data_IF_650650350949
#
_entry.id   IF_650650350949
#
_cell.length_a   1.000
_cell.length_b   1.000
_cell.length_c   1.000
_cell.angle_alpha   90.00
_cell.angle_beta   90.00
_cell.angle_gamma   90.00
#
_symmetry.space_group_name_H-M   'P 1'
#
loop_
_entity.id
_entity.type
_entity.pdbx_description
1 polymer ?
#
# COMPACT_ATOMS: atom_id res chain seq x y z
N UNK A 1 48.67 50.03 52.36
CA UNK A 1 47.83 50.07 51.15
C UNK A 1 48.12 48.75 50.05
N UNK A 2 47.87 48.19 49.82
CA UNK A 2 47.57 46.96 48.73
C UNK A 2 46.46 47.48 47.73
N UNK A 3 46.90 47.87 46.92
CA UNK A 3 45.99 48.08 45.53
C UNK A 3 45.26 46.70 45.03
N UNK A 4 44.35 46.40 45.13
CA UNK A 4 43.92 44.85 44.11
C UNK A 4 43.28 45.58 43.20
N UNK A 5 43.74 44.83 41.69
CA UNK A 5 43.73 45.16 40.37
C UNK A 5 42.80 43.99 39.84
N UNK A 6 41.55 44.81 39.23
CA UNK A 6 40.43 43.67 38.98
C UNK A 6 41.02 43.18 37.66
N UNK A 7 40.77 42.20 37.05
CA UNK A 7 40.66 41.72 35.82
C UNK A 7 39.97 41.18 35.08
N UNK A 8 39.14 42.04 33.93
CA UNK A 8 38.14 41.80 33.53
C UNK A 8 37.93 41.35 32.22
N UNK A 9 37.57 39.63 32.39
CA UNK A 9 37.38 38.60 31.95
C UNK A 9 36.65 39.14 30.79
N UNK A 10 36.63 39.12 29.42
CA UNK A 10 35.86 39.38 28.44
C UNK A 10 35.32 37.83 28.01
N UNK A 11 34.56 37.05 28.42
CA UNK A 11 33.96 36.43 27.23
C UNK A 11 33.00 36.74 26.15
N UNK A 12 33.95 36.21 25.34
CA UNK A 12 33.60 36.49 23.61
C UNK A 12 32.42 35.29 23.38
N UNK A 13 30.80 35.81 23.83
CA UNK A 13 29.77 34.62 23.13
C UNK A 13 30.27 34.44 21.57
N UNK A 14 30.44 33.19 21.07
CA UNK A 14 30.75 33.12 19.88
C UNK A 14 29.50 33.23 19.44
N UNK A 15 28.07 33.64 19.01
CA UNK A 15 27.34 33.52 18.28
C UNK A 15 27.70 32.34 17.27
N UNK A 16 27.25 31.24 17.33
CA UNK A 16 27.32 29.99 16.37
C UNK A 16 25.72 30.73 15.62
N UNK A 17 26.01 31.09 14.16
CA UNK A 17 24.75 31.85 13.54
C UNK A 17 24.53 30.50 12.70
N UNK A 18 23.65 29.37 13.48
CA UNK A 18 22.62 28.38 12.39
C UNK A 18 22.03 29.52 11.06
N UNK A 19 22.60 28.95 10.48
CA UNK A 19 22.18 29.43 8.92
C UNK A 19 20.90 28.48 8.21
N UNK A 20 19.66 28.72 9.34
CA UNK A 20 18.94 27.65 9.17
C UNK A 20 18.00 28.28 7.24
N UNK A 21 18.52 27.47 6.36
CA UNK A 21 17.47 27.57 5.25
C UNK A 21 15.93 27.93 5.67
N UNK A 22 15.15 28.26 4.72
CA UNK A 22 13.81 28.65 5.09
C UNK A 22 13.42 27.49 4.79
N UNK A 23 12.09 26.99 5.31
CA UNK A 23 11.99 25.02 4.92
C UNK A 23 11.23 25.16 3.70
N UNK A 24 11.51 23.88 2.76
CA UNK A 24 10.94 23.79 1.86
C UNK A 24 9.73 24.53 1.71
N UNK A 25 9.12 25.04 0.47
CA UNK A 25 7.93 25.38 0.87
C UNK A 25 7.04 24.46 0.16
N UNK A 26 5.54 24.38 0.60
CA UNK A 26 4.43 23.41 -0.32
C UNK A 26 4.17 23.74 -1.25
N UNK A 27 4.03 22.73 -2.40
CA UNK A 27 3.62 22.42 -3.54
C UNK A 27 2.27 23.25 -3.75
N UNK A 28 1.84 23.80 -4.83
CA UNK A 28 0.44 24.15 -5.11
C UNK A 28 -0.15 22.61 -5.88
N UNK A 29 -0.86 22.62 -5.55
CA UNK A 29 -2.27 21.28 -5.54
C UNK A 29 -3.31 21.56 -6.67
N UNK A 30 -4.02 21.56 -7.66
CA UNK A 30 -4.86 21.81 -8.17
C UNK A 30 -6.62 21.40 -7.36
N UNK A 31 -7.37 21.34 -7.73
CA UNK A 31 -8.75 21.18 -7.35
C UNK A 31 -8.83 19.60 -8.15
N UNK A 32 -9.51 18.65 -7.09
CA UNK A 32 -9.72 17.51 -7.87
C UNK A 32 -10.44 17.57 -9.45
N UNK A 33 -9.59 16.39 -10.34
CA UNK A 33 -10.09 16.52 -11.77
C UNK A 33 -10.66 14.77 -11.94
N UNK A 34 -11.94 14.81 -11.85
CA UNK A 34 -12.25 13.32 -12.10
C UNK A 34 -12.15 12.82 -13.80
N UNK A 35 -11.36 11.60 -13.47
CA UNK A 35 -10.81 11.12 -15.13
C UNK A 35 -11.47 10.11 -15.23
N UNK A 36 -12.83 9.08 -14.26
CA UNK A 36 -13.79 8.28 -14.83
C UNK A 36 -15.30 8.73 -14.36
N UNK A 37 -15.92 8.21 -14.80
CA UNK A 37 -17.22 8.81 -14.83
C UNK A 37 -18.62 7.71 -14.33
N UNK A 38 -19.06 7.61 -13.73
CA UNK A 38 -20.40 6.52 -13.57
C UNK A 38 -21.35 6.61 -14.81
N UNK A 39 -22.77 5.62 -13.95
CA UNK A 39 -22.58 5.05 -13.18
C UNK A 39 -21.95 3.40 -12.96
N UNK A 40 -20.99 3.14 -13.38
CA UNK A 40 -20.30 2.01 -12.62
C UNK A 40 -19.06 2.40 -11.78
N UNK A 41 -18.51 2.22 -11.14
CA UNK A 41 -17.70 1.71 -9.90
C UNK A 41 -16.64 2.14 -10.80
N UNK A 42 -15.23 2.43 -10.97
CA UNK A 42 -14.07 2.52 -11.12
C UNK A 42 -12.93 2.90 -10.27
N UNK A 43 -12.21 2.69 -9.91
CA UNK A 43 -10.94 2.41 -9.30
C UNK A 43 -9.51 2.18 -9.68
N UNK A 44 -8.73 2.63 -9.05
CA UNK A 44 -7.23 2.62 -9.97
C UNK A 44 -7.19 0.67 -9.18
N UNK A 45 -6.21 0.15 -10.80
CA UNK A 45 -6.07 -1.20 -11.07
C UNK A 45 -5.19 -1.83 -9.93
N UNK A 46 -5.21 -1.12 -9.13
CA UNK A 46 -3.39 -1.41 -8.16
C UNK A 46 -3.60 -1.34 -6.92
N UNK A 47 -2.64 -1.34 -5.83
CA UNK A 47 -3.11 -0.84 -4.53
C UNK A 47 -2.22 0.49 -4.72
N UNK A 48 -2.57 1.54 -3.46
CA UNK A 48 -1.65 2.72 -3.33
C UNK A 48 -0.28 2.31 -3.51
N UNK A 49 0.48 3.18 -3.75
CA UNK A 49 1.87 3.28 -3.92
C UNK A 49 2.55 2.82 -5.09
N UNK A 50 1.79 2.28 -6.01
CA UNK A 50 1.97 1.57 -6.93
C UNK A 50 1.36 2.35 -8.25
N UNK A 51 2.59 3.01 -8.99
CA UNK A 51 2.20 3.54 -10.43
C UNK A 51 1.19 3.09 -11.46
N UNK A 52 0.49 4.01 -11.34
CA UNK A 52 -0.76 3.29 -12.25
C UNK A 52 -0.67 4.33 -13.58
N UNK A 53 0.50 4.90 -14.17
CA UNK A 53 0.86 5.72 -15.45
C UNK A 53 1.24 5.06 -16.46
N UNK A 54 0.94 4.82 -17.54
CA UNK A 54 2.22 4.26 -18.44
C UNK A 54 3.15 5.07 -18.61
N UNK A 55 4.12 4.58 -19.05
CA UNK A 55 5.57 5.16 -19.54
C UNK A 55 5.34 6.29 -19.75
N UNK A 56 4.56 6.99 -20.98
CA UNK A 56 4.70 8.19 -21.29
C UNK A 56 3.70 9.19 -20.46
N UNK A 57 2.82 8.56 -19.26
CA UNK A 57 2.40 9.59 -19.06
C UNK A 57 0.66 9.75 -19.88
N UNK A 58 0.27 9.11 -20.12
CA UNK A 58 -0.80 9.03 -21.41
C UNK A 58 -1.80 8.33 -20.57
N UNK A 59 -1.59 7.01 -20.03
CA UNK A 59 -2.49 6.30 -19.93
C UNK A 59 -2.81 6.13 -18.49
N UNK A 60 -3.70 5.71 -18.10
CA UNK A 60 -3.98 5.32 -16.45
C UNK A 60 -4.61 4.27 -16.34
N UNK A 61 -4.11 2.98 -15.93
CA UNK A 61 -4.89 1.99 -15.33
C UNK A 61 -5.81 1.65 -14.26
N UNK A 62 -7.03 1.67 -14.81
CA UNK A 62 -8.40 1.56 -13.72
C UNK A 62 -9.29 0.13 -13.99
N UNK A 63 -9.71 -0.23 -12.85
CA UNK A 63 -10.71 -1.27 -12.74
C UNK A 63 -12.05 -0.99 -12.97
N UNK A 64 -12.72 -1.23 -14.31
CA UNK A 64 -14.51 -0.90 -13.62
C UNK A 64 -15.35 -2.01 -13.21
N UNK A 65 -16.43 -1.64 -12.79
CA UNK A 65 -17.11 -2.83 -11.80
C UNK A 65 -18.43 -2.41 -11.74
N UNK A 66 -19.70 -3.07 -12.07
CA UNK A 66 -20.87 -3.17 -11.67
C UNK A 66 -21.67 -3.39 -10.14
N UNK A 67 -20.36 -4.04 -9.66
CA UNK A 67 -20.40 -4.46 -7.94
C UNK A 67 -19.69 -3.24 -7.13
N UNK A 68 -20.55 -2.58 -6.09
CA UNK A 68 -20.79 -1.49 -5.31
C UNK A 68 -20.67 -1.93 -4.08
N UNK A 69 -21.68 -2.33 -3.51
CA UNK A 69 -21.79 -2.44 -1.93
C UNK A 69 -21.68 -4.30 -1.17
N UNK A 70 -20.53 -5.13 -2.23
CA UNK A 70 -20.27 -6.14 -1.12
C UNK A 70 -18.75 -6.63 -2.35
N UNK A 71 -18.91 -7.77 -2.04
CA UNK A 71 -17.54 -8.57 -2.06
C UNK A 71 -17.66 -8.93 -3.37
N UNK A 72 -16.93 -9.17 -4.51
CA UNK A 72 -16.84 -10.04 -6.03
C UNK A 72 -17.34 -11.43 -5.43
N UNK A 73 -17.32 -12.28 -6.42
CA UNK A 73 -17.96 -14.10 -5.89
C UNK A 73 -17.18 -14.19 -6.83
N UNK A 74 -16.99 -15.83 -6.47
CA UNK A 74 -16.04 -16.95 -7.78
C UNK A 74 -16.77 -16.13 -9.33
N UNK A 75 -15.99 -16.10 -10.55
CA UNK A 75 -16.57 -15.47 -11.67
C UNK A 75 -17.00 -14.64 -12.09
N UNK A 76 -17.10 -13.90 -10.72
CA UNK A 76 -17.34 -12.54 -11.41
C UNK A 76 -16.84 -11.46 -11.38
N UNK A 77 -16.69 -10.66 -12.62
CA UNK A 77 -15.29 -9.71 -13.75
C UNK A 77 -15.71 -8.69 -13.76
N UNK A 78 -14.55 -8.31 -13.26
CA UNK A 78 -14.34 -6.67 -13.69
C UNK A 78 -13.41 -6.43 -14.83
N UNK A 79 -13.49 -4.87 -15.56
CA UNK A 79 -12.88 -4.88 -16.62
C UNK A 79 -11.74 -4.04 -16.59
N UNK A 80 -10.75 -4.52 -16.67
CA UNK A 80 -9.45 -3.75 -16.95
C UNK A 80 -9.79 -2.87 -17.92
N UNK A 81 -9.41 -1.82 -17.92
CA UNK A 81 -9.40 -0.79 -18.85
C UNK A 81 -8.17 0.31 -18.49
N UNK A 82 -7.97 1.03 -19.74
CA UNK A 82 -7.30 2.44 -19.84
C UNK A 82 -7.70 3.66 -19.91
N UNK A 83 -7.86 4.60 -19.23
CA UNK A 83 -7.57 6.11 -19.20
C UNK A 83 -6.80 6.88 -20.22
N UNK A 84 -7.27 7.01 -21.59
CA UNK A 84 -6.33 7.99 -22.49
C UNK A 84 -6.57 9.18 -21.76
N UNK A 85 -5.99 10.32 -20.94
CA UNK A 85 -5.60 11.66 -20.21
C UNK A 85 -5.54 12.31 -21.84
N UNK A 86 -5.18 12.33 -23.32
CA UNK A 86 -4.77 13.29 -24.11
C UNK A 86 -6.05 12.70 -25.23
N UNK A 87 -7.10 12.08 -25.30
CA UNK A 87 -8.45 11.94 -25.86
C UNK A 87 -9.35 12.09 -25.07
N UNK A 88 -9.55 13.05 -24.15
CA UNK A 88 -10.78 13.34 -23.05
C UNK A 88 -11.25 12.34 -22.01
N UNK A 89 -10.25 11.79 -21.55
CA UNK A 89 -10.54 10.59 -20.54
C UNK A 89 -11.07 9.21 -21.31
N UNK A 90 -11.33 9.31 -22.53
CA UNK A 90 -11.71 7.88 -22.86
C UNK A 90 -11.22 6.57 -22.40
N UNK A 91 -12.05 5.81 -22.16
CA UNK A 91 -11.96 4.29 -21.28
C UNK A 91 -11.62 4.01 -22.49
N UNK A 92 -10.62 2.83 -22.35
CA UNK A 92 -9.85 2.08 -23.76
C UNK A 92 -10.02 0.18 -22.50
N UNK A 93 -11.52 -0.57 -22.99
CA UNK A 93 -11.39 -2.05 -22.29
C UNK A 93 -9.78 -2.58 -22.95
N UNK A 94 -9.15 -3.13 -22.01
CA UNK A 94 -8.32 -3.81 -23.06
C UNK A 94 -7.98 -5.78 -22.40
N UNK A 95 -9.11 -5.69 -20.66
CA UNK A 95 -8.85 -7.38 -20.66
C UNK A 95 -9.93 -7.77 -19.61
N UNK A 96 -10.35 -8.27 -18.95
CA UNK A 96 -11.45 -8.68 -17.67
C UNK A 96 -10.69 -9.68 -17.21
N UNK A 97 -10.98 -9.47 -15.40
CA UNK A 97 -10.36 -9.86 -14.68
C UNK A 97 -11.48 -10.50 -13.37
N UNK A 98 -11.75 -12.15 -13.04
CA UNK A 98 -11.99 -11.87 -11.92
C UNK A 98 -11.58 -12.02 -9.87
N UNK A 99 -9.97 -12.18 -10.72
CA UNK A 99 -9.22 -11.66 -9.64
C UNK A 99 -9.07 -10.49 -9.17
N UNK A 100 -9.87 -10.16 -8.30
CA UNK A 100 -10.07 -8.71 -7.96
C UNK A 100 -10.66 -8.02 -6.47
N UNK A 101 -10.40 -7.09 -5.72
CA UNK A 101 -11.24 -6.68 -5.15
C UNK A 101 -10.91 -5.04 -4.77
N UNK A 102 -11.70 -4.63 -3.47
CA UNK A 102 -11.76 -3.12 -3.90
C UNK A 102 -10.70 -2.27 -3.08
N UNK A 103 -9.50 -2.72 -2.62
CA UNK A 103 -8.38 -2.60 -1.63
C UNK A 103 -7.33 -2.62 -2.76
N UNK A 104 -7.24 -3.81 -3.43
CA UNK A 104 -5.78 -4.13 -3.73
C UNK A 104 -6.09 -4.24 -5.30
N UNK A 105 -6.97 -4.38 -5.67
CA UNK A 105 -7.96 -4.41 -7.03
C UNK A 105 -6.78 -5.43 -7.44
N UNK A 106 -6.68 -5.87 -8.85
CA UNK A 106 -5.74 -6.69 -9.54
C UNK A 106 -4.58 -6.77 -9.21
N UNK A 107 -3.81 -5.90 -8.82
CA UNK A 107 -2.56 -5.54 -8.65
C UNK A 107 -1.72 -5.04 -9.74
N UNK A 108 -2.41 -4.44 -11.06
CA UNK A 108 -1.65 -3.93 -11.93
C UNK A 108 -0.63 -3.15 -11.49
N UNK A 109 0.18 -3.81 -12.74
CA UNK A 109 1.91 -2.89 -12.73
C UNK A 109 1.98 -2.77 -14.32
N UNK A 110 2.57 -1.85 -14.89
CA UNK A 110 3.14 -1.59 -15.95
C UNK A 110 5.02 -1.91 -15.80
N UNK A 111 4.87 -2.96 -16.71
CA UNK A 111 6.12 -3.03 -17.08
C UNK A 111 7.60 -2.23 -17.97
N UNK A 112 8.51 -2.23 -16.61
CA UNK A 112 8.93 -0.76 -17.31
C UNK A 112 10.10 -1.32 -18.49
N UNK A 113 10.30 -2.63 -18.78
CA UNK A 113 11.33 -3.61 -19.82
C UNK A 113 10.43 -3.86 -20.91
N UNK A 114 9.16 -3.41 -21.13
CA UNK A 114 8.45 -3.86 -22.14
C UNK A 114 7.28 -2.81 -22.71
N UNK A 115 7.36 -2.38 -23.56
CA UNK A 115 6.70 -1.03 -24.10
C UNK A 115 4.47 -1.98 -24.44
N UNK A 116 4.06 -0.85 -23.74
CA UNK A 116 3.01 -1.39 -23.95
C UNK A 116 2.35 -2.65 -23.24
N UNK A 117 2.95 -2.47 -22.20
CA UNK A 117 2.70 -3.89 -21.44
C UNK A 117 2.48 -3.65 -19.77
N UNK A 118 1.72 -4.10 -19.65
CA UNK A 118 1.47 -4.42 -18.16
C UNK A 118 1.59 -5.93 -17.52
N UNK A 119 1.00 -6.41 -16.39
CA UNK A 119 0.55 -7.72 -15.68
C UNK A 119 -0.30 -7.02 -14.72
N UNK A 120 -1.27 -8.14 -14.36
CA UNK A 120 -2.79 -7.60 -13.69
C UNK A 120 -2.66 -9.74 -12.82
N UNK A 121 -3.31 -10.01 -12.00
CA UNK A 121 -3.58 -10.99 -10.88
C UNK A 121 -5.24 -11.44 -12.04
N UNK A 122 -5.04 -12.50 -12.36
CA UNK A 122 -6.46 -13.24 -13.06
C UNK A 122 -6.26 -14.93 -12.51
N UNK A 123 -7.54 -15.55 -12.77
CA UNK A 123 -7.99 -16.95 -12.66
C UNK A 123 -7.71 -17.54 -13.87
N UNK A 124 -6.51 -18.77 -14.23
CA UNK A 124 -6.91 -19.73 -15.51
C UNK A 124 -6.59 -21.17 -15.38
N UNK A 125 -7.30 -21.94 -15.76
CA UNK A 125 -7.58 -22.95 -15.37
C UNK A 125 -7.84 -23.49 -13.67
N UNK A 126 -8.94 -22.67 -13.42
CA UNK A 126 -8.96 -22.66 -11.84
C UNK A 126 -8.07 -22.28 -10.81
N UNK A 127 -6.88 -21.81 -11.52
CA UNK A 127 -5.66 -21.18 -10.58
C UNK A 127 -5.41 -19.37 -11.17
N UNK A 128 -5.09 -18.88 -9.47
CA UNK A 128 -4.94 -17.61 -9.54
C UNK A 128 -3.09 -17.28 -10.25
N UNK A 129 -3.08 -16.65 -10.85
CA UNK A 129 -1.71 -16.76 -11.67
C UNK A 129 -1.44 -14.72 -12.07
N UNK A 130 -0.79 -14.52 -12.61
CA UNK A 130 -0.64 -13.20 -13.37
C UNK A 130 -0.46 -13.37 -14.52
N UNK A 131 -1.18 -12.27 -15.36
CA UNK A 131 -0.76 -12.29 -16.84
C UNK A 131 0.17 -10.85 -17.02
N UNK A 132 0.51 -11.32 -17.78
CA UNK A 132 1.31 -10.45 -18.62
C UNK A 132 0.74 -9.96 -19.85
N UNK A 133 0.40 -8.68 -20.52
CA UNK A 133 -0.42 -8.54 -21.17
C UNK A 133 0.27 -7.48 -22.46
N UNK A 134 0.44 -7.64 -23.43
CA UNK A 134 0.55 -6.32 -24.24
C UNK A 134 -0.66 -5.87 -24.40
N UNK A 135 -1.28 -5.01 -24.46
CA UNK A 135 -2.54 -4.37 -24.39
C UNK A 135 -2.53 -3.52 -26.27
N UNK A 136 -1.51 -3.68 -26.60
CA UNK A 136 -2.07 -3.56 -28.02
C UNK A 136 -1.70 -4.26 -29.22
N UNK A 137 -1.23 -5.79 -28.86
CA UNK A 137 -1.40 -6.93 -29.53
C UNK A 137 -2.03 -7.94 -29.37
N UNK A 138 -2.45 -7.56 -27.80
CA UNK A 138 -3.18 -8.70 -27.61
C UNK A 138 -2.37 -10.05 -27.03
N UNK A 139 -1.08 -9.56 -26.80
CA UNK A 139 -0.21 -10.80 -26.59
C UNK A 139 -0.29 -11.38 -25.02
N UNK A 140 -0.25 -12.16 -24.89
CA UNK A 140 -0.21 -12.48 -23.07
C UNK A 140 1.06 -14.06 -22.94
N UNK A 141 1.35 -13.57 -21.73
CA UNK A 141 2.32 -14.46 -20.97
C UNK A 141 1.56 -14.91 -19.34
N UNK A 142 1.23 -15.91 -19.18
CA UNK A 142 1.36 -16.70 -17.85
C UNK A 142 2.28 -17.00 -16.99
N UNK A 143 2.37 -16.69 -15.53
CA UNK A 143 2.88 -16.30 -14.62
C UNK A 143 1.90 -17.38 -13.20
N UNK A 144 2.76 -18.68 -13.56
CA UNK A 144 1.80 -19.83 -12.59
C UNK A 144 1.65 -18.96 -11.19
N UNK A 145 1.96 -17.51 -10.65
CA UNK A 145 1.57 -17.26 -9.38
C UNK A 145 1.16 -15.53 -9.26
N UNK A 146 0.14 -15.39 -8.77
CA UNK A 146 -0.66 -14.12 -8.69
C UNK A 146 0.26 -13.54 -7.82
N UNK A 147 0.62 -12.01 -8.13
CA UNK A 147 1.05 -11.35 -8.10
C UNK A 147 0.73 -10.09 -6.18
N UNK A 148 1.75 -9.83 -5.50
CA UNK A 148 1.49 -9.27 -3.94
C UNK A 148 2.54 -7.76 -4.30
N UNK A 149 3.48 -7.51 -4.35
CA UNK A 149 4.76 -6.88 -4.99
C UNK A 149 5.06 -7.22 -5.74
N UNK A 150 5.81 -6.44 -7.29
CA UNK A 150 6.51 -5.98 -7.76
C UNK A 150 7.63 -4.98 -7.16
N UNK A 151 9.22 -5.47 -8.11
CA UNK A 151 10.07 -4.48 -8.19
C UNK A 151 9.95 -3.85 -9.05
N UNK A 152 11.08 -2.64 -8.74
CA UNK A 152 10.97 -1.39 -9.95
C UNK A 152 10.97 -1.47 -10.59
N UNK A 153 11.94 -2.68 -11.09
CA UNK A 153 12.51 -2.48 -12.53
C UNK A 153 12.11 -3.88 -13.46
N UNK A 154 10.81 -4.25 -12.69
CA UNK A 154 9.82 -5.16 -13.39
C UNK A 154 10.27 -6.85 -13.12
N UNK A 155 11.52 -6.76 -12.94
CA UNK A 155 11.94 -8.44 -12.76
C UNK A 155 11.81 -9.22 -11.92
N UNK A 156 11.10 -9.18 -10.76
CA UNK A 156 11.00 -9.88 -9.25
C UNK A 156 9.55 -9.46 -9.31
N UNK A 157 8.99 -10.70 -8.25
CA UNK A 157 7.49 -9.80 -8.00
C UNK A 157 7.62 -10.99 -6.68
N UNK A 158 7.07 -10.52 -5.52
CA UNK A 158 6.66 -11.54 -4.84
C UNK A 158 5.35 -11.99 -4.84
N UNK A 159 5.03 -13.14 -4.49
CA UNK A 159 3.62 -14.12 -4.68
C UNK A 159 3.44 -13.97 -3.01
N UNK A 160 2.19 -14.27 -2.68
CA UNK A 160 1.49 -15.21 -1.38
C UNK A 160 0.28 -15.71 -1.98
N UNK A 161 -0.32 -16.80 -1.18
CA UNK A 161 -1.51 -17.07 -0.90
C UNK A 161 -3.03 -16.33 -0.94
N UNK A 162 -3.26 -15.92 -1.87
CA UNK A 162 -4.20 -15.08 -1.86
C UNK A 162 -5.71 -15.83 -1.64
N UNK A 163 -6.11 -16.92 -1.79
CA UNK A 163 -7.09 -18.23 -1.48
C UNK A 163 -6.94 -18.32 0.04
N UNK A 164 -5.74 -18.12 0.53
CA UNK A 164 -5.59 -18.12 2.31
C UNK A 164 -5.90 -16.62 2.87
N UNK A 165 -5.37 -15.73 2.04
CA UNK A 165 -6.28 -14.21 2.20
C UNK A 165 -7.70 -14.05 2.01
N UNK A 166 -8.24 -14.88 1.17
CA UNK A 166 -9.57 -14.87 0.77
C UNK A 166 -10.47 -15.70 2.26
N UNK A 167 -10.19 -16.49 3.00
CA UNK A 167 -10.35 -16.98 4.29
C UNK A 167 -10.40 -15.90 5.22
N UNK A 168 -8.97 -15.68 5.40
CA UNK A 168 -8.91 -14.90 6.44
C UNK A 168 -8.90 -13.59 6.87
N UNK A 169 -8.79 -12.79 5.11
CA UNK A 169 -8.99 -11.73 4.97
C UNK A 169 -10.19 -11.32 3.75
N UNK A 170 -11.51 -11.53 3.88
CA UNK A 170 -12.01 -11.43 2.31
C UNK A 170 -11.81 -10.00 1.77
N UNK A 171 -11.84 -9.00 2.49
CA UNK A 171 -11.86 -7.61 1.63
C UNK A 171 -10.18 -7.25 0.74
N UNK A 172 -8.79 -8.29 1.21
CA UNK A 172 -8.23 -8.26 0.32
C UNK A 172 -7.62 -9.65 -0.60
N UNK A 173 -7.98 -10.61 -0.65
CA UNK A 173 -8.45 -12.48 -0.93
C UNK A 173 -9.28 -12.43 -2.45
N UNK A 174 -8.73 -13.22 -3.46
CA UNK A 174 -9.87 -13.36 -4.10
C UNK A 174 -10.56 -14.49 -4.03
N UNK A 175 -12.09 -14.24 -4.89
CA UNK A 175 -13.07 -15.32 -4.61
C UNK A 175 -12.13 -16.69 -5.16
N UNK A 176 -12.57 -17.82 -4.93
CA UNK A 176 -12.73 -18.97 -5.28
C UNK A 176 -12.07 -20.07 -4.38
N UNK A 177 -13.11 -20.28 -3.21
CA UNK A 177 -13.21 -21.10 -2.51
C UNK A 177 -12.37 -22.42 -2.62
N UNK A 178 -11.61 -22.88 -1.89
CA UNK A 178 -10.93 -24.17 -1.95
C UNK A 178 -9.21 -24.55 -2.63
N UNK A 179 -9.38 -23.51 -3.14
CA UNK A 179 -8.00 -23.26 -3.32
C UNK A 179 -6.89 -23.18 -2.52
N UNK A 180 -7.01 -22.45 -1.51
CA UNK A 180 -6.07 -23.10 -0.82
C UNK A 180 -5.78 -24.54 -0.04
N UNK A 181 -5.11 -25.07 -0.42
CA UNK A 181 -4.36 -26.74 -0.43
C UNK A 181 -4.08 -26.98 1.24
N UNK A 182 -3.63 -25.66 2.16
CA UNK A 182 -3.32 -25.71 3.49
C UNK A 182 -4.15 -25.33 4.35
N UNK A 183 -5.33 -24.85 3.83
CA UNK A 183 -7.19 -24.14 4.50
C UNK A 183 -6.78 -24.56 6.00
N UNK A 184 -6.49 -25.89 6.48
CA UNK A 184 -6.55 -26.61 7.91
C UNK A 184 -5.84 -26.49 8.44
N UNK A 185 -4.31 -26.06 8.21
CA UNK A 185 -3.03 -25.62 8.26
C UNK A 185 -2.94 -24.59 9.33
N UNK A 186 -2.58 -24.58 10.36
CA UNK A 186 -2.64 -23.20 11.27
C UNK A 186 -1.43 -22.61 10.60
N UNK A 187 -0.48 -23.29 10.99
CA UNK A 187 0.79 -22.71 10.47
C UNK A 187 1.83 -23.40 8.94
N UNK A 188 1.60 -23.25 8.05
CA UNK A 188 1.84 -23.83 6.66
C UNK A 188 3.80 -24.01 6.88
N UNK A 189 4.16 -24.55 6.82
CA UNK A 189 5.52 -24.93 6.32
C UNK A 189 6.24 -25.29 4.95
N UNK A 190 4.74 -24.55 4.30
CA UNK A 190 5.01 -25.06 2.57
C UNK A 190 4.09 -23.81 1.76
N UNK A 191 3.90 -22.94 2.78
CA UNK A 191 3.40 -21.81 2.29
C UNK A 191 3.99 -20.43 2.60
N UNK A 192 3.77 -19.16 2.17
CA UNK A 192 4.52 -17.98 2.85
C UNK A 192 4.60 -17.28 1.36
N UNK A 193 6.05 -16.62 1.71
CA UNK A 193 6.66 -15.59 0.89
C UNK A 193 7.49 -16.27 -0.45
N UNK A 194 6.82 -15.99 -1.75
CA UNK A 194 7.44 -16.56 -2.79
C UNK A 194 7.96 -15.77 -4.16
N UNK A 195 9.41 -15.60 -4.23
CA UNK A 195 10.23 -14.61 -5.02
C UNK A 195 10.05 -15.58 -6.53
N UNK A 196 9.54 -14.88 -7.21
CA UNK A 196 8.83 -14.79 -8.98
C UNK A 196 9.64 -14.11 -9.33
N UNK A 197 10.39 -14.84 -10.67
CA UNK A 197 11.40 -13.97 -11.80
C UNK A 197 9.75 -14.19 -12.66
N UNK A 198 9.83 -12.68 -13.18
CA UNK A 198 8.63 -12.64 -14.14
C UNK A 198 8.89 -12.80 -15.50
N UNK A 199 10.27 -12.55 -16.18
CA UNK A 199 11.07 -13.22 -17.24
C UNK A 199 10.69 -14.79 -17.44
N UNK A 200 11.37 -15.62 -16.54
CA UNK A 200 11.34 -16.74 -16.76
C UNK A 200 9.82 -17.46 -16.54
N UNK A 201 9.49 -16.87 -15.38
CA UNK A 201 8.16 -17.37 -14.13
C UNK A 201 8.49 -18.37 -13.41
N UNK A 202 10.23 -19.06 -13.28
CA UNK A 202 10.90 -19.64 -12.05
C UNK A 202 10.37 -18.85 -10.75
N UNK A 203 9.95 -19.63 -9.88
CA UNK A 203 9.34 -19.43 -8.12
C UNK A 203 10.34 -20.09 -7.15
N UNK A 204 10.56 -19.41 -6.52
CA UNK A 204 11.20 -19.94 -4.76
C UNK A 204 10.28 -19.45 -3.95
N UNK A 205 10.26 -20.47 -2.97
CA UNK A 205 9.82 -19.49 -1.50
C UNK A 205 10.63 -19.51 -0.68
N UNK A 206 10.95 -18.44 -0.18
CA UNK A 206 11.97 -17.74 0.17
C UNK A 206 11.90 -17.59 1.96
N UNK A 207 10.75 -17.64 2.31
CA UNK A 207 10.28 -18.02 3.98
C UNK A 207 8.81 -18.47 4.13
N UNK A 208 8.55 -19.04 4.99
CA UNK A 208 7.52 -20.25 5.30
C UNK A 208 6.55 -19.16 6.28
N UNK A 209 4.93 -19.42 6.24
CA UNK A 209 4.70 -19.07 7.74
C UNK A 209 5.09 -19.70 8.87
N UNK A 210 5.54 -20.81 8.52
CA UNK A 210 5.94 -22.02 10.14
C UNK A 210 6.98 -21.34 10.36
N UNK A 211 8.17 -21.05 9.91
CA UNK A 211 9.30 -20.60 10.03
C UNK A 211 9.26 -19.36 11.15
N UNK A 212 7.96 -18.17 11.20
CA UNK A 212 7.96 -17.37 12.32
C UNK A 212 7.16 -17.41 13.07
N UNK A 213 6.69 -18.64 13.59
CA UNK A 213 5.73 -19.40 14.28
C UNK A 213 6.05 -18.44 15.85
N UNK A 214 7.40 -18.30 16.22
CA UNK A 214 7.71 -18.05 17.70
C UNK A 214 7.52 -16.39 17.50
N UNK A 215 7.94 -15.91 16.73
CA UNK A 215 8.10 -14.63 16.32
C UNK A 215 6.84 -13.61 16.20
N UNK A 216 5.03 -14.53 15.93
CA UNK A 216 4.46 -14.28 16.12
C UNK A 216 3.51 -14.14 16.92
N UNK A 217 2.56 -13.65 17.25
CA UNK A 217 1.18 -14.18 18.59
C UNK A 217 0.59 -15.09 18.01
N UNK A 218 0.81 -15.99 19.39
CA UNK A 218 0.17 -17.12 19.02
C UNK A 218 -1.54 -17.03 19.27
N UNK A 219 -1.80 -17.97 18.79
CA UNK A 219 -3.10 -18.48 18.70
C UNK A 219 -3.66 -19.49 19.72
N UNK A 220 -4.85 -18.89 19.79
CA UNK A 220 -5.37 -20.14 20.94
C UNK A 220 -6.71 -21.08 20.43
N UNK A 221 -7.30 -20.46 19.57
CA UNK A 221 -7.83 -21.40 19.05
C UNK A 221 -7.27 -22.37 17.86
N UNK A 222 -7.58 -23.35 17.82
CA UNK A 222 -6.98 -24.32 16.91
C UNK A 222 -7.10 -24.55 15.52
N UNK A 223 -8.33 -23.92 14.85
CA UNK A 223 -8.76 -23.38 13.99
C UNK A 223 -8.65 -22.19 13.45
N UNK A 224 -7.56 -21.28 14.21
CA UNK A 224 -6.77 -20.26 13.59
C UNK A 224 -6.16 -20.38 12.79
N UNK A 225 -5.64 -19.11 11.80
CA UNK A 225 -4.78 -19.35 10.90
C UNK A 225 -3.77 -18.16 10.82
N UNK A 226 -2.50 -18.33 10.52
CA UNK A 226 -1.32 -17.50 10.55
C UNK A 226 -1.11 -17.59 8.72
N UNK A 227 -0.83 -15.83 8.20
CA UNK A 227 -0.93 -15.75 6.60
C UNK A 227 -0.22 -14.73 6.87
N UNK A 228 0.55 -14.75 5.87
CA UNK A 228 1.03 -13.35 5.06
C UNK A 228 0.15 -12.55 4.26
N UNK A 229 0.54 -11.01 4.11
CA UNK A 229 0.27 -10.55 3.08
C UNK A 229 0.49 -8.65 3.33
N UNK A 230 0.20 -7.82 1.97
CA UNK A 230 1.13 -6.53 1.87
C UNK A 230 2.49 -6.39 1.78
N UNK A 231 3.04 -7.12 0.94
CA UNK A 231 3.97 -7.17 0.55
C UNK A 231 4.98 -5.94 -0.55
N UNK A 232 6.23 -5.36 -0.12
CA UNK A 232 6.43 -4.18 -0.76
C UNK A 232 7.81 -4.62 -1.04
N UNK A 233 8.48 -4.15 -1.95
CA UNK A 233 9.92 -4.07 -2.40
C UNK A 233 10.77 -2.93 -1.85
N UNK A 234 11.66 -2.54 -1.61
CA UNK A 234 12.49 -1.83 -1.47
C UNK A 234 12.83 -1.31 -2.30
N UNK A 235 12.94 0.19 -2.80
CA UNK A 235 13.30 1.20 -4.04
C UNK A 235 14.41 0.08 -4.92
N UNK A 236 15.96 -0.57 -4.33
CA UNK A 236 16.42 -1.17 -5.18
C UNK A 236 16.48 -2.48 -4.95
N UNK A 237 14.91 -3.38 -4.87
CA UNK A 237 14.57 -4.49 -4.56
C UNK A 237 15.36 -5.59 -3.47
N UNK A 238 16.23 -5.17 -2.95
CA UNK A 238 17.25 -5.74 -2.01
C UNK A 238 16.37 -6.41 -0.63
N UNK A 239 15.38 -5.80 -0.48
CA UNK A 239 14.67 -6.50 0.80
C UNK A 239 13.10 -5.90 0.47
N UNK A 240 12.59 -6.71 1.44
CA UNK A 240 10.81 -6.65 1.40
C UNK A 240 10.54 -6.79 2.65
N UNK A 241 9.40 -5.63 2.35
CA UNK A 241 8.68 -5.07 3.96
C UNK A 241 7.22 -6.68 4.10
N UNK A 242 7.05 -7.06 4.93
CA UNK A 242 4.99 -7.57 4.86
C UNK A 242 4.91 -7.50 6.46
N UNK A 243 3.60 -8.01 6.33
CA UNK A 243 2.60 -8.29 6.88
C UNK A 243 2.22 -9.30 7.51
N UNK A 244 2.73 -10.04 8.77
CA UNK A 244 2.31 -11.31 9.29
C UNK A 244 1.05 -11.17 10.10
N UNK A 245 -0.09 -12.12 10.29
CA UNK A 245 -1.16 -12.04 10.67
C UNK A 245 -1.88 -12.86 10.98
N UNK A 246 -2.19 -13.40 12.75
CA UNK A 246 -2.85 -14.68 13.05
C UNK A 246 -4.45 -13.67 12.99
N UNK A 247 -5.36 -15.06 13.05
CA UNK A 247 -6.88 -14.52 12.90
C UNK A 247 -7.29 -15.84 13.78
N UNK A 248 -7.93 -15.44 14.36
CA UNK A 248 -9.31 -16.56 15.36
C UNK A 248 -10.56 -16.40 15.22
N UNK A 249 -11.18 -17.28 15.58
CA UNK A 249 -12.93 -17.38 15.61
C UNK A 249 -13.39 -17.09 13.84
N UNK A 250 -12.45 -17.95 13.07
CA UNK A 250 -13.03 -17.58 11.70
C UNK A 250 -14.57 -18.00 11.64
N UNK A 251 -15.75 -16.93 11.62
CA UNK A 251 -17.00 -17.55 11.05
C UNK A 251 -16.78 -18.27 9.91
N UNK A 252 -17.09 -19.37 9.43
CA UNK A 252 -17.41 -20.16 8.21
C UNK A 252 -18.70 -19.24 7.42
N UNK A 253 -19.90 -19.22 7.95
CA UNK A 253 -21.36 -18.47 7.87
C UNK A 253 -21.35 -17.11 6.90
N UNK A 254 -20.57 -16.36 8.23
CA UNK A 254 -20.55 -15.03 8.09
C UNK A 254 -19.01 -14.13 7.39
N UNK A 255 -18.50 -15.03 7.25
CA UNK A 255 -16.71 -15.17 6.67
C UNK A 255 -16.34 -13.15 7.53
N UNK A 256 -16.98 -13.44 8.91
CA UNK A 256 -16.35 -12.67 9.75
C UNK A 256 -15.32 -13.25 10.73
N UNK A 257 -13.74 -11.99 10.69
CA UNK A 257 -13.06 -12.72 11.75
C UNK A 257 -13.17 -12.13 13.10
N UNK A 258 -13.48 -12.48 13.66
CA UNK A 258 -13.54 -11.68 15.08
C UNK A 258 -12.15 -11.58 15.67
N UNK A 259 -10.96 -11.90 15.72
CA UNK A 259 -9.88 -11.64 16.71
C UNK A 259 -8.95 -12.00 15.21
N UNK A 260 -7.67 -10.78 15.14
CA UNK A 260 -6.46 -10.80 14.40
C UNK A 260 -5.43 -10.10 15.05
N UNK A 261 -4.42 -10.27 14.45
CA UNK A 261 -2.81 -9.81 15.36
C UNK A 261 -2.04 -9.21 14.36
N UNK A 262 -1.57 -8.59 14.14
CA UNK A 262 -0.54 -8.27 13.12
C UNK A 262 0.50 -8.02 13.73
N UNK A 263 2.11 -8.51 12.89
CA UNK A 263 2.86 -8.60 13.89
C UNK A 263 3.96 -7.79 11.73
N UNK A 264 4.75 -7.01 11.96
CA UNK A 264 5.10 -6.62 10.91
C UNK A 264 6.88 -6.96 10.73
N UNK A 265 7.30 -7.22 9.79
CA UNK A 265 8.61 -7.68 9.14
C UNK A 265 9.09 -7.33 8.18
N UNK A 266 10.40 -7.38 8.52
CA UNK A 266 11.51 -6.91 6.85
C UNK A 266 12.35 -8.33 6.53
N UNK A 267 12.76 -8.71 5.77
CA UNK A 267 13.70 -9.83 5.08
C UNK A 267 14.44 -9.18 4.42
N UNK A 268 15.59 -9.84 3.68
CA UNK A 268 16.53 -9.55 2.39
C UNK A 268 15.06 -10.21 1.54
N UNK A 269 15.68 -10.41 0.06
CA UNK A 269 15.20 -10.69 -0.64
C UNK A 269 15.17 -12.02 -1.09
N UNK A 270 16.20 -13.28 -0.67
CA UNK A 270 16.34 -14.17 -0.46
C UNK A 270 15.82 -14.80 0.49
N UNK A 271 14.95 -14.27 1.78
CA UNK A 271 13.94 -14.50 2.91
C UNK A 271 15.05 -14.36 3.80
N UNK A 272 16.48 -14.36 3.83
CA UNK A 272 17.69 -13.92 5.04
C UNK A 272 17.06 -12.72 5.97
N UNK A 273 17.63 -12.63 7.07
CA UNK A 273 17.74 -11.54 7.87
C UNK A 273 16.34 -11.13 7.87
N UNK A 274 15.70 -11.55 8.41
CA UNK A 274 14.21 -11.98 9.16
C UNK A 274 14.02 -10.57 10.48
N UNK A 275 13.70 -9.43 10.29
CA UNK A 275 13.67 -8.40 11.36
C UNK A 275 12.30 -8.27 11.63
N UNK A 276 11.85 -7.80 13.07
CA UNK A 276 10.47 -7.63 13.67
C UNK A 276 10.53 -6.23 13.87
N UNK A 277 9.49 -5.15 13.13
CA UNK A 277 9.83 -3.98 12.90
C UNK A 277 9.62 -3.16 13.74
N UNK A 278 8.88 -3.79 14.48
CA UNK A 278 7.92 -3.34 16.25
C UNK A 278 7.78 -4.43 17.00
N UNK A 279 7.99 -3.69 18.98
CA UNK A 279 7.49 -4.31 19.63
C UNK A 279 6.25 -5.36 19.84
N UNK A 280 5.77 -6.31 20.30
CA UNK A 280 4.58 -6.50 20.37
C UNK A 280 3.18 -5.85 20.96
N UNK A 281 2.09 -6.00 20.12
CA UNK A 281 1.07 -5.19 20.38
C UNK A 281 1.41 -4.44 19.46
N UNK A 282 2.49 -3.26 19.08
CA UNK A 282 2.54 -2.21 18.17
C UNK A 282 2.08 -2.35 16.82
N UNK A 283 1.75 -3.69 16.29
CA UNK A 283 0.90 -4.22 14.90
C UNK A 283 1.24 -3.98 13.65
N UNK A 284 0.52 -3.31 12.98
CA UNK A 284 1.17 -2.20 11.72
C UNK A 284 0.07 -2.66 10.67
N UNK A 285 -0.07 -1.36 9.78
CA UNK A 285 -0.83 -1.72 8.94
C UNK A 285 -0.60 -1.23 7.55
N UNK A 286 -0.41 0.30 6.96
CA UNK A 286 -0.01 0.48 6.31
C UNK A 286 1.14 1.55 5.95
N UNK A 287 1.94 1.03 5.06
CA UNK A 287 3.27 1.20 4.74
C UNK A 287 3.85 1.61 3.38
N UNK A 288 5.23 2.03 3.34
CA UNK A 288 5.98 2.28 1.97
C UNK A 288 7.58 2.82 2.37
N UNK A 289 7.96 2.90 1.73
CA UNK A 289 9.75 3.02 1.36
C UNK A 289 10.14 3.96 1.51
N UNK A 290 10.45 5.04 1.70
CA UNK A 290 11.29 6.69 1.43
C UNK A 290 12.47 6.66 0.75
N UNK A 291 13.10 5.37 0.97
CA UNK A 291 14.44 4.73 0.43
C UNK A 291 14.33 3.37 0.14
N UNK A 292 16.28 3.13 0.10
CA UNK A 292 16.27 1.39 -0.34
C UNK A 292 15.97 1.22 2.00
N UNK A 293 16.71 1.92 2.88
CA UNK A 293 16.47 1.57 4.32
C UNK A 293 16.02 2.25 4.98
N UNK A 294 14.99 3.27 4.65
CA UNK A 294 13.99 4.08 5.05
C UNK A 294 12.59 4.08 5.34
N UNK A 295 11.89 3.04 6.12
CA UNK A 295 10.44 2.76 5.98
C UNK A 295 9.36 3.22 6.72
N UNK A 296 8.30 4.03 6.38
CA UNK A 296 7.16 4.44 6.89
C UNK A 296 6.10 3.41 7.23
N UNK A 297 5.41 3.08 8.73
CA UNK A 297 4.71 2.00 8.55
C UNK A 297 3.37 3.03 9.70
N UNK A 298 1.99 2.79 9.50
CA UNK A 298 1.02 3.23 10.62
C UNK A 298 1.60 2.19 11.56
N UNK A 299 1.79 2.32 12.83
CA UNK A 299 1.51 1.10 13.76
C UNK A 299 0.69 1.97 15.31
N UNK A 300 0.88 1.22 16.16
CA UNK A 300 0.68 1.64 17.43
C UNK A 300 1.10 2.45 18.38
N UNK A 301 1.97 3.88 18.84
CA UNK A 301 2.81 3.98 19.20
C UNK A 301 2.58 4.13 20.58
N UNK A 302 3.53 3.78 21.64
CA UNK A 302 3.09 3.90 23.22
C UNK A 302 2.15 3.40 23.60
N UNK A 303 1.37 2.26 23.19
CA UNK A 303 0.19 1.67 23.60
C UNK A 303 -0.69 1.70 23.40
N UNK A 304 -1.43 3.03 22.85
CA UNK A 304 -2.81 3.80 22.94
C UNK A 304 -3.09 4.25 21.15
N UNK A 305 -2.11 4.58 20.25
CA UNK A 305 -2.39 5.47 19.42
C UNK A 305 -2.19 5.09 17.79
N UNK A 306 -2.71 4.65 16.95
CA UNK A 306 -2.31 3.91 15.59
C UNK A 306 -1.44 5.80 15.21
N UNK A 307 -0.41 5.84 14.79
CA UNK A 307 0.45 7.10 13.93
C UNK A 307 1.17 6.28 13.08
N UNK A 308 1.59 7.43 12.62
CA UNK A 308 2.91 7.21 10.84
C UNK A 308 4.04 6.92 12.09
N UNK A 309 4.73 6.46 11.97
CA UNK A 309 6.20 5.72 12.37
C UNK A 309 6.64 5.69 11.12
N UNK A 310 8.37 6.08 11.01
CA UNK A 310 9.50 6.02 10.14
C UNK A 310 10.61 5.67 11.36
N UNK A 311 11.46 4.50 10.66
CA UNK A 311 12.97 4.39 11.32
C UNK A 311 13.10 3.84 10.15
N UNK A 312 14.96 3.67 10.32
CA UNK A 312 15.76 3.22 9.62
C UNK A 312 15.83 1.20 9.66
N UNK A 313 15.69 0.67 9.02
CA UNK A 313 15.99 -0.88 8.95
C UNK A 313 16.93 -1.38 9.30
N UNK A 314 17.12 -2.09 10.92
CA UNK A 314 18.81 -2.13 11.31
C UNK A 314 18.85 -1.65 13.07
N UNK A 315 17.61 0.08 12.44
CA UNK A 315 17.86 0.76 14.09
C UNK A 315 16.45 0.86 13.83
N UNK A 316 15.47 -0.10 14.37
CA UNK A 316 13.90 -0.40 14.46
C UNK A 316 14.09 0.26 16.37
N UNK A 317 14.52 0.16 16.91
CA UNK A 317 14.78 0.92 18.38
C UNK A 317 14.74 2.27 18.31
N UNK A 318 14.86 3.03 17.28
CA UNK A 318 15.31 4.39 16.56
C UNK A 318 13.71 4.64 15.82
N UNK A 319 12.49 4.31 16.44
CA UNK A 319 11.05 4.83 15.89
C UNK A 319 10.99 6.22 16.37
N UNK A 320 10.20 7.07 14.55
CA UNK A 320 10.16 8.38 15.07
C UNK A 320 8.78 8.43 14.89
N UNK A 321 7.82 9.23 15.32
CA UNK A 321 6.56 9.34 15.19
C UNK A 321 6.65 10.42 14.48
N UNK A 322 5.91 10.32 12.85
CA UNK A 322 5.38 11.84 12.12
C UNK A 322 4.44 12.74 12.61
N UNK A 323 4.11 13.51 12.81
CA UNK A 323 3.01 14.30 12.93
C UNK A 323 1.92 14.07 14.52
N UNK A 324 2.42 13.30 15.38
CA UNK A 324 2.10 13.29 16.74
C UNK A 324 1.14 14.54 17.51
N UNK A 325 0.19 13.61 17.69
CA UNK A 325 -0.99 14.57 18.30
C UNK A 325 -1.78 15.15 16.61
N UNK A 326 -1.43 15.13 15.74
CA UNK A 326 -2.22 15.41 14.06
C UNK A 326 -2.48 14.41 13.80
N UNK A 327 -1.28 13.41 13.39
CA UNK A 327 -1.35 12.34 12.78
C UNK A 327 -1.97 10.71 13.39
N UNK A 328 -3.14 11.17 14.46
CA UNK A 328 -2.83 10.48 15.51
C UNK A 328 -4.00 9.32 14.94
N UNK A 329 -4.03 8.57 13.13
CA UNK A 329 -4.90 7.80 12.71
C UNK A 329 -3.92 6.53 11.99
N UNK A 330 -4.76 5.74 11.83
CA UNK A 330 -4.55 4.79 10.61
C UNK A 330 -4.76 5.29 9.45
N UNK A 331 -3.60 5.27 7.98
CA UNK A 331 -3.67 6.19 7.04
C UNK A 331 -2.90 5.38 6.02
N UNK A 332 -2.87 5.57 4.69
CA UNK A 332 -1.93 5.11 3.64
C UNK A 332 -0.76 6.04 3.40
N UNK A 333 0.34 6.21 4.03
CA UNK A 333 1.66 6.80 4.18
C UNK A 333 2.15 6.60 2.42
N UNK A 334 2.85 7.64 1.67
CA UNK A 334 3.13 7.54 0.38
C UNK A 334 4.19 8.62 0.27
N UNK A 335 5.45 8.23 0.09
CA UNK A 335 6.28 9.80 0.07
C UNK A 335 6.30 10.12 -1.00
N UNK A 336 6.65 11.51 -1.40
CA UNK A 336 6.36 12.07 -2.71
C UNK A 336 8.04 11.96 -3.96
N UNK A 337 7.85 11.90 -4.88
CA UNK A 337 9.34 11.17 -5.64
C UNK A 337 10.60 12.33 -5.46
N UNK A 338 10.55 13.43 -4.81
CA UNK A 338 11.48 14.06 -4.47
C UNK A 338 12.13 13.55 -3.00
N UNK A 339 11.22 13.35 -2.07
CA UNK A 339 10.95 12.46 -0.63
C UNK A 339 11.46 13.25 0.81
N UNK A 340 10.89 14.65 -0.19
CA UNK A 340 10.59 15.79 1.03
C UNK A 340 9.46 16.19 1.34
N UNK A 341 8.79 15.03 1.01
CA UNK A 341 6.69 15.12 1.58
C UNK A 341 6.50 13.48 1.56
N UNK A 342 5.37 13.41 2.63
CA UNK A 342 4.38 11.99 3.08
C UNK A 342 2.97 12.75 2.84
N UNK A 343 2.27 12.06 1.83
CA UNK A 343 1.55 12.04 2.17
C UNK A 343 0.63 11.23 2.72
N UNK A 344 -0.45 11.35 3.21
CA UNK A 344 -1.71 10.41 3.55
C UNK A 344 -2.92 10.70 3.99
N UNK A 345 -4.23 9.63 3.71
CA UNK A 345 -5.31 9.36 4.04
C UNK A 345 -5.26 9.00 5.03
N UNK A 346 -6.82 9.15 5.71
CA UNK A 346 -7.20 8.52 6.99
C UNK A 346 -8.44 8.13 6.62
N UNK A 347 -8.55 7.39 7.68
CA UNK A 347 -10.11 6.75 7.75
C UNK A 347 -11.30 8.03 8.56
N UNK A 348 -12.31 7.62 8.15
CA UNK A 348 -13.31 8.83 8.17
C UNK A 348 -13.79 8.82 9.53
N UNK A 349 -13.97 9.77 10.20
CA UNK A 349 -14.54 9.76 11.42
C UNK A 349 -16.03 9.68 11.53
N UNK A 350 -16.47 9.10 11.93
CA UNK A 350 -17.64 8.66 12.55
C UNK A 350 -18.65 9.43 12.64
N UNK A 351 -18.54 11.01 13.12
CA UNK A 351 -19.35 11.76 13.13
C UNK A 351 -20.00 12.85 12.32
N UNK A 352 -18.86 12.74 10.91
CA UNK A 352 -18.84 13.56 9.76
C UNK A 352 -18.70 12.52 8.50
N UNK A 353 -18.41 11.55 8.62
CA UNK A 353 -18.09 10.55 7.32
C UNK A 353 -16.73 10.89 6.12
N UNK A 354 -16.54 12.00 6.33
CA UNK A 354 -15.22 12.25 5.38
C UNK A 354 -14.28 11.78 5.51
N UNK A 355 -12.90 11.44 4.68
CA UNK A 355 -12.12 11.24 4.68
C UNK A 355 -10.97 12.13 4.69
N UNK A 356 -10.40 12.56 5.97
CA UNK A 356 -9.45 13.41 5.50
C UNK A 356 -8.08 12.99 4.61
N UNK A 357 -7.31 13.75 4.00
CA UNK A 357 -5.93 13.71 3.08
C UNK A 357 -5.38 15.34 3.42
N UNK A 358 -4.09 14.43 3.52
CA UNK A 358 -3.04 15.62 3.92
C UNK A 358 -1.74 15.55 3.47
N UNK A 359 -0.66 16.32 3.49
CA UNK A 359 0.14 16.11 2.85
C UNK A 359 1.61 17.00 4.01
N UNK A 360 2.25 16.11 4.61
CA UNK A 360 3.60 16.47 5.60
C UNK A 360 4.60 16.46 5.16
N UNK A 361 5.66 18.14 5.41
CA UNK A 361 6.58 18.78 4.72
C UNK A 361 7.17 17.33 6.18
N UNK A 362 8.20 16.95 5.66
CA UNK A 362 9.28 15.77 6.70
C UNK A 362 9.95 16.80 7.09
N UNK A 363 10.72 17.31 6.97
CA UNK A 363 11.95 18.50 7.41
C UNK A 363 11.51 18.77 9.11
N UNK A 364 10.25 19.43 8.77
CA UNK A 364 10.22 20.18 9.94
C UNK A 364 8.70 19.59 10.63
N UNK A 365 8.29 18.36 9.70
CA UNK A 365 6.86 17.67 9.91
C UNK A 365 5.47 19.00 10.07
N UNK A 366 5.57 20.13 9.39
CA UNK A 366 4.15 20.91 8.87
C UNK A 366 3.35 20.52 7.96
N UNK A 367 2.20 20.35 8.49
CA UNK A 367 1.38 19.38 7.54
C UNK A 367 0.10 20.46 6.91
N UNK A 368 -0.15 20.25 5.98
CA UNK A 368 -1.50 20.83 5.24
C UNK A 368 -2.10 19.82 4.90
N UNK A 369 -3.83 20.91 5.17
CA UNK A 369 -4.88 19.57 4.34
C UNK A 369 -4.79 19.65 2.96
N UNK A 370 -4.93 18.43 2.51
CA UNK A 370 -5.63 17.73 0.84
C UNK A 370 -6.80 18.03 0.73
N UNK A 371 -7.55 18.34 1.44
CA UNK A 371 -8.77 17.75 1.40
C UNK A 371 -9.55 16.78 2.35
N UNK A 372 -10.68 17.09 2.67
CA UNK A 372 -11.67 15.76 3.28
C UNK A 372 -12.60 15.46 2.11
N UNK A 373 -13.15 14.03 2.26
CA UNK A 373 -14.19 13.68 0.77
C UNK A 373 -15.28 12.77 1.64
N UNK A 374 -16.29 13.32 1.40
CA UNK A 374 -17.46 12.97 2.13
C UNK A 374 -17.60 10.95 1.27
N UNK A 375 -18.31 10.44 2.37
CA UNK A 375 -18.44 9.35 1.92
C UNK A 375 -20.07 8.64 2.29
N UNK A 376 -20.90 8.45 1.06
CA UNK A 376 -21.96 7.76 1.12
C UNK A 376 -22.18 6.37 1.84
N UNK A 377 -23.27 6.25 2.55
CA UNK A 377 -23.61 5.25 3.20
C UNK A 377 -23.66 4.46 2.66
N UNK A 378 -23.76 4.00 1.13
CA UNK A 378 -23.53 2.65 0.87
C UNK A 378 -21.86 1.73 1.02
N UNK A 379 -20.82 2.99 0.70
CA UNK A 379 -19.41 3.35 0.90
C UNK A 379 -18.90 2.89 2.36
N UNK A 380 -19.73 2.90 3.45
CA UNK A 380 -19.40 2.99 4.74
C UNK A 380 -19.38 1.30 5.46
N UNK A 381 -19.54 0.45 4.39
CA UNK A 381 -19.01 -1.05 4.95
C UNK A 381 -17.60 -1.12 4.91
N UNK A 382 -17.06 -2.49 5.53
CA UNK A 382 -15.81 -3.13 6.00
C UNK A 382 -15.21 -3.44 4.08
N UNK A 383 -16.10 -4.16 3.29
CA UNK A 383 -15.31 -4.90 2.46
C UNK A 383 -15.77 -4.06 0.95
N UNK A 384 -16.55 -3.23 1.13
CA UNK A 384 -16.65 -2.40 -0.82
C UNK A 384 -16.23 -0.98 -0.06
N UNK A 385 -15.65 -0.79 1.19
CA UNK A 385 -15.05 0.39 1.49
C UNK A 385 -14.38 1.25 0.18
N UNK A 386 -14.89 2.80 -0.05
CA UNK A 386 -13.55 2.99 -0.31
C UNK A 386 -12.48 4.45 0.01
N UNK A 387 -11.60 3.63 0.11
CA UNK A 387 -10.26 4.35 0.75
C UNK A 387 -9.09 5.00 -0.41
N UNK A 388 -8.98 6.29 0.07
CA UNK A 388 -8.54 7.17 -1.13
C UNK A 388 -7.05 6.73 -1.90
N UNK A 389 -6.40 6.07 -1.30
CA UNK A 389 -5.35 5.34 -1.72
C UNK A 389 -4.19 6.42 -2.84
N UNK A 390 -3.67 7.36 -2.12
CA UNK A 390 -3.26 8.39 -3.00
C UNK A 390 -2.00 7.35 -3.16
N UNK A 391 -1.75 8.12 -4.44
CA UNK A 391 -0.20 7.30 -5.66
C UNK A 391 0.07 8.69 -6.15
N UNK A 392 1.46 9.30 -6.16
CA UNK A 392 2.20 9.98 -7.10
C UNK A 392 2.09 9.46 -8.34
N UNK A 393 2.16 10.44 -9.30
CA UNK A 393 2.73 10.32 -10.51
C UNK A 393 4.64 10.27 -10.42
N UNK A 394 5.30 8.89 -11.06
CA UNK A 394 6.38 9.18 -10.98
C UNK A 394 7.23 10.50 -11.10
N UNK A 395 7.00 11.10 -11.81
CA UNK A 395 7.59 12.53 -12.44
C UNK A 395 7.16 13.96 -11.06
N UNK A 396 6.15 13.59 -10.45
CA UNK A 396 5.87 14.13 -8.72
C UNK A 396 4.34 15.22 -9.79
N UNK A 397 4.60 15.43 -10.95
CA UNK A 397 3.65 16.17 -11.64
C UNK A 397 1.86 15.98 -10.93
N UNK A 398 1.64 14.86 -10.79
CA UNK A 398 0.43 14.49 -10.48
C UNK A 398 0.25 13.78 -9.01
N UNK A 399 -0.92 13.90 -8.42
CA UNK A 399 -1.16 12.74 -7.51
C UNK A 399 -2.62 12.33 -7.53
N UNK A 400 -3.04 11.18 -7.38
CA UNK A 400 -4.31 10.50 -7.71
C UNK A 400 -4.27 9.88 -6.92
N UNK A 401 -6.10 9.56 -6.44
CA UNK A 401 -6.95 9.27 -5.27
C UNK A 401 -8.23 9.02 -6.16
N UNK A 402 -9.04 7.55 -5.61
CA UNK A 402 -10.30 7.15 -5.39
C UNK A 402 -10.89 8.14 -4.57
N UNK A 403 -12.10 8.55 -4.92
CA UNK A 403 -13.04 9.01 -3.80
C UNK A 403 -14.76 8.36 -4.58
N UNK A 404 -15.56 8.89 -3.66
CA UNK A 404 -17.07 8.69 -3.69
C UNK A 404 -17.90 10.04 -3.42
N UNK A 405 -17.38 10.67 -3.68
CA UNK A 405 -17.84 11.82 -2.51
C UNK A 405 -19.04 12.81 -3.80
N UNK A 406 -18.79 12.12 -5.24
CA UNK A 406 -19.62 12.73 -6.03
C UNK A 406 -21.09 11.58 -6.26
N UNK A 407 -20.95 10.68 -5.16
CA UNK A 407 -21.95 9.50 -5.20
C UNK A 407 -21.92 8.22 -5.91
N UNK A 408 -20.57 7.94 -6.75
CA UNK A 408 -19.89 6.73 -7.12
C UNK A 408 -18.78 6.66 -6.92
N UNK A 409 -18.15 5.34 -7.19
CA UNK A 409 -16.47 5.57 -7.07
C UNK A 409 -15.60 5.83 -8.29
N UNK A 410 -15.21 6.68 -8.18
CA UNK A 410 -14.11 7.37 -9.23
C UNK A 410 -12.60 7.71 -9.44
N UNK A 411 -12.14 7.61 -10.22
CA UNK A 411 -10.64 8.02 -10.51
C UNK A 411 -10.80 9.08 -10.52
N UNK A 412 -9.59 9.96 -9.47
CA UNK A 412 -9.87 11.73 -9.84
C UNK A 412 -8.12 11.94 -9.65
N UNK A 413 -8.13 12.77 -10.26
CA UNK A 413 -5.75 13.25 -10.33
C UNK A 413 -6.17 14.65 -10.26
N UNK A 414 -5.07 14.74 -9.39
CA UNK A 414 -4.91 16.43 -9.12
C UNK A 414 -2.90 17.24 -9.40
N UNK A 415 -2.81 18.03 -10.27
CA UNK A 415 -1.90 18.63 -10.46
C UNK A 415 -0.81 19.08 -9.51
N UNK A 416 0.40 19.26 -9.42
CA UNK A 416 1.16 19.35 -8.42
C UNK A 416 1.94 20.26 -8.94
N UNK A 417 2.31 21.12 -8.37
CA UNK A 417 3.79 22.19 -9.01
C UNK A 417 4.19 22.75 -7.48
N UNK A 418 5.40 21.79 -7.80
CA UNK A 418 6.58 22.02 -6.63
C UNK A 418 7.71 23.27 -6.88
N UNK A 419 7.57 23.91 -5.76
CA UNK A 419 7.97 25.62 -5.66
C UNK A 419 9.75 25.27 -5.25
#
# INVERSE_FOLDING_TARGET
>A
MKKLGFIALCVAFLASSCNSSAPTPFPEVSEPIAITQGPKDHLFASYYGINSWSKDNRYVAVLETDITDRLSEDGEYATLALVDLQDNNKLIPIAKTCTWNFQEAAMCHWLPWAEDTLLFNDKREGKFVTVILNWKTGEEKIIPYPVSAVSKDGEWAVSINYARLRISRPDYGYAGDGQDAQRDVAWPDNDGLWLVNLKSGEAKLILTVASLKDQMTQMEDPKGMAYFCHTVFNPSATKIFFLARTVENLDAQTKKVSKWKTTSFTCDVDGSNVRRCFPDGWGGSHFNWKDDETLAVTAKWEDRVYGHTIFTVGEEEKVQHIGAGILDFDGHCLFSPNGKFMSSDGYYKKKVFERPWVLVRLEDQAIISLGAFYVPEVYRNTYSRCDLHPRFRTDGKQIGFNSVHEGSRQVYLRNIEWK
#
